data_IF_121023234318
#
_entry.id   IF_121023234318
#
_cell.length_a   1.000
_cell.length_b   1.000
_cell.length_c   1.000
_cell.angle_alpha   90.00
_cell.angle_beta   90.00
_cell.angle_gamma   90.00
#
_symmetry.space_group_name_H-M   'P 1'
#
loop_
_entity.id
_entity.type
_entity.pdbx_description
1 polymer ?
#
# COMPACT_ATOMS: atom_id res chain seq x y z
N UNK A 1 -44.36 84.79 20.35
CA UNK A 1 -44.15 85.51 19.13
C UNK A 1 -43.49 84.46 18.31
N UNK A 2 -44.41 84.28 16.73
CA UNK A 2 -44.03 83.92 15.38
C UNK A 2 -43.04 83.03 15.70
N UNK A 3 -42.70 82.01 15.17
CA UNK A 3 -42.64 81.86 14.03
C UNK A 3 -42.93 80.11 13.54
N UNK A 4 -43.63 80.14 12.67
CA UNK A 4 -43.85 78.68 11.64
C UNK A 4 -43.12 78.44 10.70
N UNK A 5 -42.69 77.08 10.26
CA UNK A 5 -42.25 76.51 9.40
C UNK A 5 -41.95 74.88 9.42
N UNK A 6 -43.00 73.89 8.70
CA UNK A 6 -42.76 73.46 7.32
C UNK A 6 -42.60 71.77 7.47
N UNK A 7 -43.18 71.01 7.52
CA UNK A 7 -43.74 69.96 7.25
C UNK A 7 -42.47 69.34 6.00
N UNK A 8 -41.93 68.43 6.10
CA UNK A 8 -41.01 67.36 5.12
C UNK A 8 -41.72 65.63 5.43
N UNK A 9 -42.70 65.38 5.43
CA UNK A 9 -42.76 64.03 5.32
C UNK A 9 -41.70 63.16 4.03
N UNK A 10 -40.80 61.93 4.97
CA UNK A 10 -40.61 61.06 4.00
C UNK A 10 -41.21 59.07 4.38
N UNK A 11 -41.87 59.36 3.34
CA UNK A 11 -42.71 57.82 3.67
C UNK A 11 -41.53 56.79 3.13
N UNK A 12 -41.60 56.33 4.28
CA UNK A 12 -40.93 54.71 4.36
C UNK A 12 -41.88 53.60 3.80
N UNK A 13 -41.50 53.15 2.62
CA UNK A 13 -42.48 51.73 2.27
C UNK A 13 -42.13 50.63 2.76
N UNK A 14 -42.48 50.39 3.90
CA UNK A 14 -42.17 48.83 4.85
C UNK A 14 -42.25 47.81 3.34
N UNK A 15 -41.49 46.90 2.82
CA UNK A 15 -41.50 45.83 1.84
C UNK A 15 -41.98 44.29 3.22
N UNK A 16 -42.58 44.06 3.07
CA UNK A 16 -42.70 42.47 4.22
C UNK A 16 -42.24 41.63 3.42
N UNK A 17 -41.39 40.87 3.65
CA UNK A 17 -40.69 39.85 3.17
C UNK A 17 -41.15 38.44 4.34
N UNK A 18 -42.04 38.08 3.61
CA UNK A 18 -42.47 36.42 4.03
C UNK A 18 -41.68 35.56 3.62
N UNK A 19 -40.89 35.47 4.92
CA UNK A 19 -39.95 33.94 5.04
C UNK A 19 -40.35 32.61 5.25
N UNK A 20 -40.71 32.07 3.87
CA UNK A 20 -41.59 31.12 4.27
C UNK A 20 -40.48 29.60 4.53
N UNK A 21 -40.26 29.73 5.83
CA UNK A 21 -39.48 28.60 6.61
C UNK A 21 -40.08 27.48 6.08
N UNK A 22 -39.78 26.80 4.99
CA UNK A 22 -40.29 25.04 4.73
C UNK A 22 -39.01 24.35 5.29
N UNK A 23 -39.27 23.75 6.75
CA UNK A 23 -38.69 22.77 6.94
C UNK A 23 -38.81 21.54 6.22
N UNK A 24 -37.89 21.04 5.24
CA UNK A 24 -37.73 20.12 4.34
C UNK A 24 -37.01 19.49 5.68
N UNK A 25 -37.44 18.10 5.80
CA UNK A 25 -36.94 16.48 6.70
C UNK A 25 -35.65 16.56 5.82
N UNK A 26 -34.36 16.69 6.65
CA UNK A 26 -33.35 16.11 6.04
C UNK A 26 -33.19 14.55 6.64
N UNK A 27 -33.94 13.78 5.19
CA UNK A 27 -33.50 12.75 5.34
C UNK A 27 -32.30 12.11 5.43
N UNK A 28 -32.18 11.74 6.67
CA UNK A 28 -30.83 11.08 6.98
C UNK A 28 -31.22 9.61 5.92
N UNK A 29 -30.67 9.57 4.74
CA UNK A 29 -30.28 8.46 4.04
C UNK A 29 -29.73 7.59 5.16
N UNK A 30 -30.41 6.50 5.55
CA UNK A 30 -29.70 5.02 5.86
C UNK A 30 -28.73 4.98 5.15
N UNK A 31 -27.53 4.39 5.29
CA UNK A 31 -26.53 3.61 4.00
C UNK A 31 -27.49 2.37 4.17
N UNK A 32 -27.79 2.20 3.07
CA UNK A 32 -28.25 0.88 2.65
C UNK A 32 -27.14 0.05 2.44
N UNK A 33 -26.76 -1.25 2.92
CA UNK A 33 -25.57 -1.76 3.28
C UNK A 33 -25.44 -1.86 1.85
N UNK A 34 -24.24 -1.79 1.18
CA UNK A 34 -23.85 -2.26 -0.20
C UNK A 34 -24.05 -3.68 -0.17
N UNK A 35 -24.60 -3.74 -1.47
CA UNK A 35 -24.98 -5.14 -2.00
C UNK A 35 -23.88 -6.02 -1.66
N UNK A 36 -23.42 -7.47 -1.20
CA UNK A 36 -22.56 -8.57 -1.21
C UNK A 36 -21.78 -8.26 -3.05
N UNK A 37 -20.60 -8.34 -2.85
CA UNK A 37 -19.66 -8.89 -3.64
C UNK A 37 -19.49 -10.58 -3.84
N UNK A 38 -20.22 -11.38 -5.15
CA UNK A 38 -20.05 -12.63 -5.29
C UNK A 38 -18.27 -12.91 -6.07
N UNK A 39 -17.78 -11.53 -6.30
CA UNK A 39 -16.12 -11.74 -7.40
C UNK A 39 -15.59 -12.21 -5.61
N UNK A 40 -15.70 -11.66 -4.64
CA UNK A 40 -15.00 -11.53 -3.07
C UNK A 40 -15.07 -12.83 -2.43
N UNK A 41 -16.93 -13.34 -2.44
CA UNK A 41 -17.07 -14.07 -2.29
C UNK A 41 -16.71 -15.80 -2.81
N UNK A 42 -16.32 -15.53 -4.13
CA UNK A 42 -15.85 -16.82 -4.59
C UNK A 42 -14.36 -16.40 -4.45
N UNK A 43 -13.68 -16.02 -4.07
CA UNK A 43 -12.00 -15.40 -4.12
C UNK A 43 -11.87 -16.17 -2.44
N UNK A 44 -12.65 -15.70 -1.83
CA UNK A 44 -12.68 -15.73 -0.48
C UNK A 44 -12.99 -17.61 -0.11
N UNK A 45 -13.65 -18.34 -0.88
CA UNK A 45 -14.26 -19.25 -0.98
C UNK A 45 -12.68 -20.23 -2.13
N UNK A 46 -11.74 -19.46 -2.70
CA UNK A 46 -10.66 -20.18 -3.05
C UNK A 46 -9.72 -19.79 -2.38
N UNK A 47 -9.26 -19.08 -1.61
CA UNK A 47 -7.97 -18.81 -0.49
C UNK A 47 -8.72 -19.44 0.68
N UNK A 48 -8.50 -20.87 0.83
CA UNK A 48 -9.12 -21.11 2.30
C UNK A 48 -7.77 -20.59 3.20
N UNK A 49 -7.91 -20.96 4.76
CA UNK A 49 -6.34 -20.70 5.35
C UNK A 49 -5.37 -21.61 4.93
N UNK A 50 -6.00 -23.11 4.68
CA UNK A 50 -4.91 -23.72 4.11
C UNK A 50 -3.63 -23.44 3.17
N UNK A 51 -4.97 -22.95 1.84
CA UNK A 51 -4.32 -22.51 0.79
C UNK A 51 -3.33 -21.37 0.60
N UNK A 52 -3.75 -20.02 1.56
CA UNK A 52 -3.04 -18.90 2.34
C UNK A 52 -1.51 -19.33 2.90
N UNK A 53 -2.13 -20.52 3.95
CA UNK A 53 -0.42 -20.88 4.44
C UNK A 53 0.71 -21.49 3.72
N UNK A 54 -0.02 -22.72 2.71
CA UNK A 54 0.27 -23.17 1.48
C UNK A 54 1.34 -22.32 0.69
N UNK A 55 1.03 -21.07 0.59
CA UNK A 55 1.47 -20.21 -0.52
C UNK A 55 2.71 -19.46 -0.44
N UNK A 56 3.21 -19.39 -0.98
CA UNK A 56 4.95 -19.58 -1.13
C UNK A 56 5.27 -18.01 -1.37
N UNK A 57 6.41 -17.41 -1.33
CA UNK A 57 6.87 -16.08 -1.46
C UNK A 57 7.33 -16.19 -3.24
N UNK A 58 6.77 -14.68 -3.63
CA UNK A 58 7.41 -14.86 -5.07
C UNK A 58 8.47 -14.65 -5.26
N UNK A 59 9.44 -14.01 -4.58
CA UNK A 59 10.77 -14.01 -4.37
C UNK A 59 11.16 -14.84 -3.23
N UNK A 60 11.84 -16.29 -4.14
CA UNK A 60 12.30 -17.27 -3.03
C UNK A 60 13.70 -16.84 -2.27
N UNK A 61 14.79 -15.53 -3.10
CA UNK A 61 15.82 -15.17 -2.96
C UNK A 61 16.24 -15.01 -1.50
N UNK A 62 15.58 -14.39 -0.44
CA UNK A 62 15.58 -14.00 0.71
C UNK A 62 15.53 -15.17 1.65
N UNK A 63 15.94 -16.05 1.68
CA UNK A 63 16.23 -17.67 2.54
C UNK A 63 16.87 -16.87 3.95
N UNK A 64 16.11 -17.34 5.23
CA UNK A 64 16.68 -16.95 6.19
C UNK A 64 17.56 -17.64 6.84
N UNK A 65 18.44 -18.62 5.90
CA UNK A 65 19.70 -19.56 6.36
C UNK A 65 20.60 -18.68 7.27
N UNK A 66 20.69 -18.59 8.50
CA UNK A 66 21.69 -18.31 9.03
C UNK A 66 23.28 -19.25 8.47
N UNK A 67 23.70 -20.01 7.90
CA UNK A 67 24.28 -20.24 7.54
C UNK A 67 25.42 -19.62 6.30
N UNK A 68 26.34 -19.26 6.96
CA UNK A 68 27.64 -18.36 5.94
C UNK A 68 27.88 -18.78 4.56
N UNK A 69 26.74 -18.27 3.81
CA UNK A 69 27.50 -18.11 2.71
C UNK A 69 28.33 -16.92 2.69
N UNK A 70 29.82 -16.82 1.95
CA UNK A 70 30.63 -15.96 1.98
C UNK A 70 30.11 -15.73 0.62
N UNK A 71 29.10 -14.57 0.41
CA UNK A 71 29.19 -13.20 -0.50
C UNK A 71 29.81 -12.11 0.80
N UNK A 72 30.84 -11.45 -0.17
CA UNK A 72 31.39 -10.14 0.72
C UNK A 72 30.55 -9.02 0.95
N UNK A 73 30.43 -8.67 2.25
CA UNK A 73 29.44 -7.93 3.13
C UNK A 73 29.95 -6.63 2.23
N UNK A 74 30.49 -6.17 1.34
CA UNK A 74 30.45 -4.75 0.66
C UNK A 74 29.34 -4.26 -0.15
N UNK A 75 28.32 -5.35 -0.86
CA UNK A 75 27.47 -5.22 -1.49
C UNK A 75 25.63 -4.97 -1.36
N UNK A 76 25.63 -6.05 -0.31
CA UNK A 76 24.21 -5.88 0.54
C UNK A 76 24.51 -6.30 1.72
N UNK A 77 23.14 -6.15 2.66
CA UNK A 77 23.85 -6.54 3.98
C UNK A 77 23.79 -5.46 5.29
N UNK A 78 23.92 -5.60 6.73
CA UNK A 78 24.40 -5.18 7.89
C UNK A 78 25.71 -4.23 7.11
N UNK A 79 26.18 -3.67 7.78
CA UNK A 79 27.85 -2.79 7.78
C UNK A 79 28.09 -3.43 9.63
N UNK A 80 30.12 -3.62 9.44
CA UNK A 80 30.42 -4.02 10.33
C UNK A 80 30.15 -3.45 11.56
N UNK A 81 29.53 -4.24 12.90
CA UNK A 81 29.29 -3.70 13.63
C UNK A 81 28.08 -2.78 14.05
N UNK A 82 26.90 -2.66 12.86
CA UNK A 82 25.50 -2.55 12.81
C UNK A 82 24.97 -3.38 13.74
N UNK A 83 23.83 -2.32 14.40
CA UNK A 83 23.08 -2.71 15.57
C UNK A 83 21.74 -2.86 14.68
N UNK A 84 21.72 -4.45 14.75
CA UNK A 84 20.23 -4.98 14.26
C UNK A 84 19.18 -4.91 14.75
N UNK A 85 17.80 -4.30 15.08
CA UNK A 85 17.31 -4.49 15.72
C UNK A 85 16.75 -5.60 15.55
N UNK A 86 16.10 -6.28 16.55
CA UNK A 86 15.20 -7.45 16.42
C UNK A 86 13.66 -7.29 15.91
N UNK A 87 12.96 -7.84 14.96
CA UNK A 87 11.30 -7.94 14.93
C UNK A 87 11.29 -8.81 16.38
N UNK A 88 9.72 -8.77 16.07
CA UNK A 88 8.60 -9.92 16.61
C UNK A 88 7.71 -9.99 15.73
N UNK A 89 7.01 -11.33 16.29
CA UNK A 89 5.65 -11.41 15.46
C UNK A 89 4.15 -11.10 16.32
N UNK A 90 3.49 -10.54 15.59
CA UNK A 90 2.49 -9.66 16.20
C UNK A 90 1.14 -9.87 15.12
N UNK A 91 0.09 -9.55 15.72
CA UNK A 91 -1.54 -9.68 15.05
C UNK A 91 -1.45 -8.50 13.96
N UNK A 92 -0.86 -8.05 13.64
CA UNK A 92 -1.04 -7.15 12.17
C UNK A 92 -1.41 -5.92 12.70
N UNK A 93 -1.33 -4.97 11.83
CA UNK A 93 -2.91 -3.39 11.70
C UNK A 93 -3.72 -3.78 10.74
N UNK A 94 -4.48 -3.30 10.94
CA UNK A 94 -5.42 -2.97 10.24
C UNK A 94 -5.35 -2.81 8.48
N UNK A 95 -4.11 -1.22 8.35
CA UNK A 95 -4.14 -0.76 7.40
C UNK A 95 -2.77 -1.80 6.56
N UNK A 96 -2.16 -2.97 7.00
CA UNK A 96 -1.11 -3.78 6.96
C UNK A 96 -1.59 -5.13 6.45
N UNK A 97 -1.24 -5.92 5.17
CA UNK A 97 -1.92 -7.11 4.50
C UNK A 97 -0.68 -7.43 3.54
N UNK A 98 -1.69 -8.73 3.37
CA UNK A 98 -0.54 -9.73 2.25
C UNK A 98 -1.94 -10.23 1.24
N UNK A 99 -1.13 -9.68 -0.26
CA UNK A 99 -1.45 -10.06 -0.99
C UNK A 99 -1.71 -11.88 -1.05
N UNK A 100 -2.35 -12.56 -2.44
CA UNK A 100 -2.52 -14.29 -2.47
C UNK A 100 -2.64 -13.96 -4.04
N UNK A 101 -1.64 -14.74 -4.82
CA UNK A 101 -2.54 -15.32 -5.99
C UNK A 101 -2.21 -16.30 -6.41
N UNK A 102 -2.83 -17.01 -7.80
CA UNK A 102 -2.10 -18.21 -8.42
C UNK A 102 -1.23 -17.72 -9.35
N UNK A 103 -0.14 -18.34 -9.40
CA UNK A 103 0.98 -17.93 -10.66
C UNK A 103 -0.10 -19.13 -12.18
N UNK A 104 0.85 -18.34 -12.98
CA UNK A 104 0.54 -19.66 -14.11
C UNK A 104 1.19 -20.66 -14.24
N UNK A 105 1.36 -21.39 -13.14
CA UNK A 105 1.96 -22.95 -13.17
C UNK A 105 1.11 -23.21 -12.13
N UNK A 106 0.16 -22.43 -11.35
CA UNK A 106 -1.44 -23.11 -10.69
C UNK A 106 -0.37 -23.02 -8.73
N UNK A 107 0.64 -22.37 -8.98
CA UNK A 107 0.86 -22.27 -7.62
C UNK A 107 0.56 -21.06 -6.85
N UNK A 108 0.39 -21.06 -5.41
CA UNK A 108 -0.61 -20.08 -4.70
C UNK A 108 1.30 -19.25 -4.09
N UNK A 109 0.92 -17.95 -4.67
CA UNK A 109 2.04 -16.60 -4.02
C UNK A 109 1.70 -16.20 -2.86
N UNK A 110 2.25 -15.28 -2.46
CA UNK A 110 2.23 -14.06 -1.21
C UNK A 110 3.41 -13.29 -1.75
N UNK A 111 2.72 -11.78 -1.07
CA UNK A 111 3.63 -10.83 -1.14
C UNK A 111 2.98 -10.06 -0.37
N UNK A 112 3.47 -8.42 0.55
CA UNK A 112 2.85 -7.98 1.72
C UNK A 112 2.22 -6.86 0.83
N UNK A 113 1.86 -5.54 1.76
CA UNK A 113 1.38 -4.55 1.09
C UNK A 113 0.86 -3.55 2.24
N UNK A 114 0.34 -2.66 2.09
CA UNK A 114 -0.79 -1.63 2.72
C UNK A 114 -1.68 -0.61 2.26
N UNK A 115 -2.66 -0.40 2.92
CA UNK A 115 -3.50 0.17 2.27
C UNK A 115 -3.84 2.06 2.60
N UNK A 116 -3.45 2.39 1.20
CA UNK A 116 -3.27 4.17 1.18
C UNK A 116 -4.58 4.99 0.88
N UNK A 117 -4.71 5.71 1.58
CA UNK A 117 -5.94 6.63 1.06
C UNK A 117 -5.75 6.97 -0.09
N UNK A 118 -6.69 6.78 -0.49
CA UNK A 118 -7.09 7.15 -1.99
C UNK A 118 -8.48 8.06 -1.93
N UNK A 119 -8.87 9.08 -3.17
CA UNK A 119 -10.35 9.30 -3.28
C UNK A 119 -11.37 8.03 -3.66
N UNK A 120 -11.59 6.95 -3.77
CA UNK A 120 -12.13 5.60 -4.23
C UNK A 120 -12.40 4.86 -3.12
N UNK A 121 -11.12 4.86 -1.78
CA UNK A 121 -11.59 3.73 -0.57
C UNK A 121 -10.39 2.50 -1.26
N UNK A 122 -10.30 2.11 -2.07
CA UNK A 122 -9.82 0.99 -2.82
C UNK A 122 -8.39 0.69 -3.42
N UNK A 123 -6.92 1.73 -2.36
CA UNK A 123 -5.75 1.69 -3.11
C UNK A 123 -4.98 0.66 -2.48
N UNK A 124 -4.35 0.08 -2.87
CA UNK A 124 -3.08 -0.55 -1.50
C UNK A 124 -1.88 -0.38 -2.44
N UNK A 125 -0.68 0.03 -1.44
CA UNK A 125 0.51 -0.11 -1.85
C UNK A 125 1.61 -1.62 -1.88
N UNK A 126 2.68 -1.76 -3.05
CA UNK A 126 3.08 -2.93 -2.84
C UNK A 126 4.50 -2.80 -3.40
N UNK A 127 5.35 -3.56 -3.39
CA UNK A 127 6.64 -3.31 -4.01
C UNK A 127 6.24 -3.66 -5.78
N UNK A 128 6.85 -3.22 -6.77
CA UNK A 128 6.44 -3.64 -8.10
C UNK A 128 6.57 -4.93 -8.43
N UNK A 129 7.95 -5.69 -8.30
CA UNK A 129 7.99 -7.20 -8.89
C UNK A 129 6.86 -8.27 -7.93
N UNK A 130 6.14 -7.73 -7.17
CA UNK A 130 5.14 -8.35 -6.58
C UNK A 130 3.74 -8.53 -8.01
N UNK A 131 3.45 -7.18 -7.90
CA UNK A 131 2.85 -6.77 -9.13
C UNK A 131 2.67 -6.79 -10.98
N UNK A 132 4.12 -6.58 -10.82
CA UNK A 132 4.18 -6.63 -12.29
C UNK A 132 3.75 -7.37 -13.41
N UNK A 133 3.70 -8.49 -12.97
CA UNK A 133 2.75 -9.48 -13.75
C UNK A 133 1.17 -9.80 -13.84
N UNK A 134 1.09 -8.31 -13.28
CA UNK A 134 -0.93 -8.53 -13.17
C UNK A 134 -0.87 -7.16 -13.64
N UNK A 135 -0.23 -6.24 -14.29
CA UNK A 135 0.10 -5.07 -15.05
C UNK A 135 -0.57 -5.06 -16.15
N UNK A 136 -0.98 -3.97 -16.69
CA UNK A 136 -2.27 -4.40 -18.13
C UNK A 136 -3.62 -5.45 -18.03
N UNK A 137 -3.45 -5.42 -19.73
CA UNK A 137 -4.25 -6.93 -19.49
C UNK A 137 -3.48 -8.36 -19.37
N UNK A 138 -3.95 -8.92 -17.81
CA UNK A 138 -3.37 -9.42 -17.46
C UNK A 138 -4.53 -10.70 -16.95
N UNK A 139 -4.34 -11.88 -16.65
CA UNK A 139 -6.03 -12.74 -15.69
C UNK A 139 -6.24 -12.06 -14.23
N UNK A 140 -6.89 -12.15 -13.48
CA UNK A 140 -7.46 -11.65 -12.15
C UNK A 140 -6.30 -12.75 -11.62
N UNK A 141 -6.28 -14.49 -12.01
CA UNK A 141 -5.23 -15.45 -11.60
C UNK A 141 -5.27 -15.34 -9.88
N UNK A 142 -6.89 -15.28 -9.35
CA UNK A 142 -7.44 -14.96 -7.73
C UNK A 142 -6.39 -14.10 -7.17
N UNK A 143 -5.92 -12.89 -7.68
CA UNK A 143 -5.27 -12.13 -7.04
C UNK A 143 -6.22 -11.07 -5.99
N UNK A 144 -6.38 -11.42 -4.60
CA UNK A 144 -6.56 -10.47 -3.69
C UNK A 144 -5.81 -9.90 -2.49
N UNK A 145 -6.13 -8.93 -2.16
CA UNK A 145 -5.69 -8.62 -0.86
C UNK A 145 -6.42 -8.72 0.41
N UNK A 146 -5.47 -9.26 1.33
CA UNK A 146 -5.90 -9.68 3.06
C UNK A 146 -5.75 -8.58 3.82
N UNK A 147 -6.09 -7.68 4.23
CA UNK A 147 -5.52 -6.65 5.43
C UNK A 147 -5.69 -7.21 6.81
N UNK A 148 -4.68 -7.26 7.65
CA UNK A 148 -4.15 -7.85 9.22
C UNK A 148 -4.77 -9.78 9.25
N UNK A 149 -3.60 -10.22 7.43
CA UNK A 149 -4.08 -11.73 7.78
C UNK A 149 -3.19 -12.10 9.46
N UNK A 150 -3.59 -12.84 10.15
CA UNK A 150 -3.09 -13.73 10.74
C UNK A 150 -3.77 -15.17 11.36
N UNK A 151 -2.71 -15.67 11.57
CA UNK A 151 -3.42 -17.49 11.95
C UNK A 151 -4.31 -18.15 11.15
N UNK A 152 -4.13 -17.62 9.94
CA UNK A 152 -5.19 -17.77 9.04
C UNK A 152 -6.79 -17.19 9.22
N UNK A 153 -6.50 -16.10 9.44
CA UNK A 153 -7.64 -15.19 9.21
C UNK A 153 -7.82 -14.32 9.14
N UNK A 154 -8.75 -13.77 7.75
CA UNK A 154 -9.72 -12.44 7.24
C UNK A 154 -10.21 -11.54 8.11
N UNK A 155 -9.73 -10.47 9.14
CA UNK A 155 -10.21 -10.36 9.93
C UNK A 155 -11.20 -8.76 8.83
N UNK A 156 -10.89 -8.68 7.85
CA UNK A 156 -11.89 -7.90 7.07
C UNK A 156 -12.27 -8.07 5.36
N UNK A 157 -12.01 -9.52 5.56
CA UNK A 157 -12.46 -9.87 4.10
C UNK A 157 -11.32 -10.32 3.21
N UNK A 158 -11.75 -10.53 2.08
CA UNK A 158 -10.43 -10.38 1.04
C UNK A 158 -11.40 -9.46 -0.46
N UNK A 159 -10.01 -8.72 -0.69
CA UNK A 159 -10.56 -7.64 -1.31
C UNK A 159 -9.96 -8.08 -3.13
N UNK A 160 -10.50 -8.54 -3.70
CA UNK A 160 -10.40 -8.90 -5.16
C UNK A 160 -9.27 -7.89 -5.65
N UNK A 161 -8.72 -7.87 -6.60
CA UNK A 161 -8.06 -6.78 -7.03
C UNK A 161 -8.49 -6.62 -8.59
N UNK A 162 -9.23 -5.20 -8.79
CA UNK A 162 -9.77 -5.14 -9.82
C UNK A 162 -9.13 -5.68 -11.57
N UNK A 163 -9.95 -5.93 -12.17
CA UNK A 163 -9.20 -6.36 -14.02
C UNK A 163 -8.73 -5.21 -14.60
N UNK A 164 -6.90 -5.14 -14.69
CA UNK A 164 -6.13 -4.37 -15.15
C UNK A 164 -6.00 -2.87 -14.35
N UNK A 165 -6.02 -3.51 -12.63
CA UNK A 165 -6.19 -2.65 -11.57
C UNK A 165 -4.79 -2.94 -11.34
N UNK A 166 -4.04 -2.85 -11.46
CA UNK A 166 -2.48 -2.75 -11.31
C UNK A 166 -1.78 -2.06 -11.91
N UNK A 167 -1.14 -1.46 -10.95
CA UNK A 167 -0.20 -0.18 -11.33
C UNK A 167 1.17 -0.32 -11.27
N UNK A 168 1.94 -0.32 -12.08
CA UNK A 168 4.01 0.47 -11.86
C UNK A 168 3.98 0.79 -13.10
N UNK A 169 4.99 1.42 -12.87
CA UNK A 169 5.49 2.19 -13.74
C UNK A 169 6.18 1.88 -15.20
N UNK A 170 6.11 2.52 -16.19
CA UNK A 170 6.41 1.81 -17.42
C UNK A 170 7.96 1.58 -16.97
N UNK A 171 8.94 2.45 -17.08
CA UNK A 171 9.84 2.26 -16.66
C UNK A 171 10.48 0.80 -15.85
N UNK A 172 9.70 0.57 -14.72
CA UNK A 172 10.01 -0.51 -14.19
C UNK A 172 9.27 -2.02 -14.86
N UNK A 173 8.25 -1.65 -15.82
CA UNK A 173 7.25 -2.50 -16.72
C UNK A 173 9.01 -2.99 -17.98
N UNK A 174 9.30 -1.73 -18.26
CA UNK A 174 10.45 -2.30 -19.43
C UNK A 174 11.66 -2.35 -18.86
N UNK A 175 11.63 -1.81 -17.54
CA UNK A 175 14.04 -2.69 -17.41
C UNK A 175 13.98 -3.63 -16.60
N UNK A 176 12.45 -3.97 -15.94
CA UNK A 176 12.72 -5.27 -15.20
C UNK A 176 13.36 -4.93 -13.78
N UNK A 177 13.38 -5.68 -12.75
CA UNK A 177 13.16 -5.76 -11.44
C UNK A 177 15.05 -4.72 -11.27
N UNK A 178 16.11 -5.45 -11.78
CA UNK A 178 17.25 -4.74 -11.80
C UNK A 178 17.11 -3.28 -12.13
N UNK A 179 17.69 -3.58 -13.25
CA UNK A 179 17.45 -2.00 -14.17
C UNK A 179 16.68 -0.79 -13.54
N UNK A 180 15.40 -1.29 -12.95
CA UNK A 180 14.41 -0.61 -12.80
C UNK A 180 13.89 -0.57 -11.32
N UNK A 181 15.55 -0.91 -10.85
CA UNK A 181 15.07 -0.91 -9.13
C UNK A 181 14.34 -0.17 -8.34
N UNK A 182 15.19 1.64 -9.05
CA UNK A 182 14.44 2.65 -8.61
C UNK A 182 13.03 2.61 -9.01
N UNK A 183 11.99 1.84 -9.60
CA UNK A 183 10.76 1.86 -9.63
C UNK A 183 9.89 0.63 -9.35
N UNK A 184 10.55 -0.33 -7.91
CA UNK A 184 9.79 -1.14 -7.86
C UNK A 184 8.98 -0.93 -6.45
N UNK A 185 7.94 -0.09 -6.87
CA UNK A 185 6.81 -0.08 -6.34
C UNK A 185 5.51 0.11 -7.40
N UNK A 186 4.39 -0.61 -6.60
CA UNK A 186 3.04 -0.69 -7.70
C UNK A 186 2.29 -0.42 -6.48
N UNK A 187 0.97 -0.56 -7.56
CA UNK A 187 -0.86 0.09 -6.89
C UNK A 187 -1.31 -0.66 -7.49
N UNK A 188 -2.29 -1.20 -6.64
CA UNK A 188 -3.01 -2.17 -6.93
C UNK A 188 -4.65 -1.56 -6.27
N UNK A 189 -5.49 -1.66 -7.39
CA UNK A 189 -7.32 -1.19 -6.81
C UNK A 189 -7.81 -2.36 -6.68
N UNK A 190 -8.21 -2.16 -6.25
CA UNK A 190 -9.24 -2.98 -5.47
C UNK A 190 -10.89 -3.48 -5.50
N UNK A 191 -11.82 -4.24 -5.66
CA UNK A 191 -13.17 -4.39 -5.48
C UNK A 191 -13.23 -4.76 -4.20
N UNK A 192 -14.78 -4.45 -3.74
CA UNK A 192 -15.20 -4.40 -2.01
C UNK A 192 -15.19 -5.85 -2.12
N UNK A 193 -15.36 -5.90 -0.22
CA UNK A 193 -14.87 -7.73 0.12
C UNK A 193 -16.20 -8.26 0.15
N UNK A 194 -16.30 -9.37 0.64
CA UNK A 194 -17.81 -10.07 0.63
C UNK A 194 -19.27 -9.15 0.90
N UNK A 195 -19.17 -8.54 1.43
CA UNK A 195 -19.98 -7.59 2.56
C UNK A 195 -20.22 -5.85 1.54
N UNK A 196 -19.52 -6.04 0.98
CA UNK A 196 -19.33 -4.44 -0.36
C UNK A 196 -18.76 -3.10 0.62
N UNK A 197 -18.11 -4.02 1.21
CA UNK A 197 -17.16 -2.95 2.05
C UNK A 197 -16.36 -2.82 1.43
N UNK A 198 -15.60 -1.28 1.07
CA UNK A 198 -14.26 -0.42 0.36
C UNK A 198 -13.61 -1.00 1.19
N UNK A 199 -11.96 -1.04 0.83
CA UNK A 199 -11.21 -1.67 1.32
C UNK A 199 -10.55 -0.50 2.09
N UNK A 200 -10.52 1.22 1.98
CA UNK A 200 -9.80 1.69 3.09
C UNK A 200 -11.32 1.82 4.00
N UNK A 201 -12.51 1.75 3.76
CA UNK A 201 -13.41 2.29 4.80
C UNK A 201 -13.72 0.73 5.90
N UNK A 202 -13.16 -0.41 5.59
CA UNK A 202 -12.81 -1.38 6.50
C UNK A 202 -11.94 -1.56 7.30
N UNK A 203 -10.91 -0.91 6.67
CA UNK A 203 -9.34 -1.28 7.19
C UNK A 203 -8.46 -0.15 7.53
N UNK A 204 -9.20 1.27 7.24
CA UNK A 204 -8.71 2.81 7.10
C UNK A 204 -7.56 2.30 6.55
N UNK A 205 -6.62 3.75 6.00
CA UNK A 205 -5.48 3.69 5.10
C UNK A 205 -4.22 4.67 5.79
N UNK A 206 -3.31 4.29 5.08
CA UNK A 206 -1.80 5.35 5.63
C UNK A 206 -1.76 6.66 4.57
N UNK A 207 -1.33 7.34 4.61
CA UNK A 207 -0.84 8.72 3.96
C UNK A 207 0.20 8.15 2.98
N UNK A 208 -0.04 8.44 1.94
CA UNK A 208 1.68 8.43 1.15
C UNK A 208 2.11 9.66 1.54
N UNK A 209 3.90 9.60 1.38
CA UNK A 209 4.54 10.36 1.65
C UNK A 209 5.47 10.00 0.39
N UNK A 210 5.38 11.49 -0.40
CA UNK A 210 6.93 11.42 -1.21
C UNK A 210 7.82 12.93 -0.89
N UNK A 211 8.87 12.90 -1.53
CA UNK A 211 9.72 13.52 -1.26
C UNK A 211 10.23 14.53 -0.04
N UNK A 212 10.31 13.50 0.87
CA UNK A 212 10.88 13.35 2.33
C UNK A 212 11.97 12.50 2.76
N UNK A 213 12.93 12.63 1.70
CA UNK A 213 14.69 12.21 2.12
C UNK A 213 14.43 10.73 2.07
N UNK A 214 15.69 10.14 2.27
CA UNK A 214 15.91 9.13 3.23
C UNK A 214 16.11 8.98 4.77
N UNK A 215 16.16 9.81 5.62
CA UNK A 215 16.23 9.65 6.91
C UNK A 215 15.20 10.01 7.64
N UNK A 216 14.40 8.63 8.17
CA UNK A 216 13.08 8.62 8.85
C UNK A 216 13.60 7.82 10.22
N UNK A 217 13.38 8.36 11.39
CA UNK A 217 12.78 7.83 12.66
C UNK A 217 11.87 8.63 13.29
N UNK A 218 11.07 7.65 14.24
CA UNK A 218 11.24 6.23 14.05
C UNK A 218 10.84 5.61 13.11
N UNK A 219 10.77 4.80 12.19
CA UNK A 219 10.05 3.74 11.26
C UNK A 219 9.63 2.65 11.73
N UNK A 220 8.49 2.12 11.51
CA UNK A 220 7.94 0.84 11.73
C UNK A 220 7.93 0.10 10.36
N UNK A 221 8.55 -0.58 10.31
CA UNK A 221 8.47 -1.49 9.20
C UNK A 221 7.92 -3.26 9.95
N UNK A 222 6.40 -3.04 8.61
CA UNK A 222 5.85 -4.76 8.82
C UNK A 222 6.04 -5.67 7.67
N UNK A 223 5.70 -6.60 7.40
CA UNK A 223 6.10 -7.30 6.85
C UNK A 223 5.54 -9.18 6.66
N UNK A 224 4.63 -9.82 5.77
CA UNK A 224 4.47 -10.70 6.19
C UNK A 224 5.11 -12.21 5.50
N UNK A 225 6.13 -12.80 6.48
CA UNK A 225 6.73 -13.23 5.82
C UNK A 225 6.09 -14.86 5.23
N UNK A 226 6.52 -15.69 4.22
CA UNK A 226 5.84 -16.37 3.38
C UNK A 226 5.75 -17.92 4.26
N UNK A 227 4.96 -18.14 4.44
CA UNK A 227 4.16 -19.93 5.43
C UNK A 227 3.94 -19.57 6.39
N UNK A 228 4.53 -18.39 7.05
CA UNK A 228 4.26 -17.27 8.35
C UNK A 228 3.28 -17.56 8.98
N UNK A 229 2.50 -18.01 9.96
CA UNK A 229 1.02 -17.43 11.00
C UNK A 229 1.11 -16.28 11.29
N UNK A 230 2.37 -15.15 11.32
CA UNK A 230 2.15 -13.82 11.50
C UNK A 230 2.42 -13.25 11.07
N UNK A 231 2.24 -11.45 10.78
CA UNK A 231 3.46 -10.58 10.19
C UNK A 231 4.47 -10.59 11.40
N UNK A 232 5.99 -9.78 10.72
CA UNK A 232 6.72 -9.25 11.83
C UNK A 232 6.84 -7.62 11.78
N UNK A 233 7.07 -7.23 12.83
CA UNK A 233 6.94 -5.99 13.43
C UNK A 233 8.26 -5.38 13.53
N UNK A 234 9.17 -4.23 13.09
CA UNK A 234 10.48 -4.28 13.63
C UNK A 234 10.58 -2.55 13.53
N UNK A 235 10.78 -1.88 14.71
CA UNK A 235 11.50 -0.46 14.72
C UNK A 235 12.64 -0.04 14.24
N UNK A 236 13.35 0.64 13.34
CA UNK A 236 13.96 1.03 13.67
C UNK A 236 14.03 2.52 12.70
N UNK A 237 15.14 2.76 11.69
CA UNK A 237 15.44 4.39 11.12
C UNK A 237 16.15 4.22 9.66
N UNK A 238 15.25 5.06 8.69
CA UNK A 238 15.85 4.59 7.89
C UNK A 238 17.09 5.62 7.20
N UNK A 239 17.76 5.08 5.96
CA UNK A 239 19.58 5.78 5.92
C UNK A 239 19.64 6.03 4.37
N UNK A 240 20.55 6.64 3.27
CA UNK A 240 20.28 6.47 2.46
C UNK A 240 21.22 5.68 2.19
N UNK A 241 21.04 4.64 0.79
CA UNK A 241 22.03 3.76 0.21
C UNK A 241 22.23 4.43 -1.28
N UNK A 242 23.66 4.84 -1.27
CA UNK A 242 23.71 4.64 -3.17
C UNK A 242 24.37 3.18 -3.12
N UNK A 243 23.54 2.41 -4.42
CA UNK A 243 24.07 1.50 -5.46
C UNK A 243 25.08 1.65 -5.74
N UNK A 244 26.11 0.72 -5.82
CA UNK A 244 27.46 0.42 -6.65
C UNK A 244 27.48 -0.63 -7.24
N UNK A 245 26.04 -1.91 -7.09
CA UNK A 245 25.71 -2.63 -8.06
C UNK A 245 25.48 -1.52 -9.52
N UNK A 246 25.72 -2.14 -10.68
CA UNK A 246 25.70 -1.65 -11.90
C UNK A 246 24.22 -2.13 -12.54
N UNK A 247 24.26 -3.51 -12.23
CA UNK A 247 23.04 -3.91 -12.33
C UNK A 247 21.57 -3.27 -11.98
N UNK A 248 21.56 -2.90 -10.54
CA UNK A 248 20.95 -2.41 -9.29
C UNK A 248 20.85 -1.10 -9.49
N UNK A 249 21.05 0.07 -10.57
CA UNK A 249 21.61 1.58 -9.96
C UNK A 249 20.38 2.32 -9.43
N UNK A 250 21.22 3.06 -8.58
CA UNK A 250 20.40 4.22 -8.04
C UNK A 250 20.73 4.29 -6.33
N UNK A 251 19.58 4.78 -5.69
CA UNK A 251 19.60 5.45 -4.57
C UNK A 251 18.55 5.30 -3.84
N UNK A 252 18.58 4.35 -2.68
CA UNK A 252 17.60 3.10 -2.22
C UNK A 252 17.08 4.06 -0.87
N UNK A 253 16.13 4.11 -0.16
CA UNK A 253 16.09 3.79 1.00
C UNK A 253 16.60 2.57 1.93
N UNK A 254 17.31 2.61 2.77
CA UNK A 254 18.00 1.34 3.59
C UNK A 254 17.40 1.54 5.27
N UNK A 255 16.64 0.02 5.45
CA UNK A 255 16.44 0.09 7.07
C UNK A 255 17.41 -1.53 7.92
N UNK A 256 17.22 -1.31 8.70
CA UNK A 256 18.12 -2.74 9.33
C UNK A 256 17.38 -2.92 10.49
N UNK A 257 16.75 -4.23 10.65
CA UNK A 257 15.58 -4.67 10.80
C UNK A 257 15.84 -6.53 10.66
N UNK A 258 15.86 -7.05 11.65
CA UNK A 258 15.97 -8.72 11.66
C UNK A 258 14.95 -9.66 10.99
N UNK A 259 14.95 -10.72 10.15
CA UNK A 259 14.03 -11.10 9.98
C UNK A 259 13.20 -11.38 8.88
N UNK A 260 13.32 -10.19 7.94
CA UNK A 260 12.61 -9.94 6.63
C UNK A 260 12.94 -10.81 5.44
N UNK A 261 12.07 -11.65 5.77
CA UNK A 261 12.56 -13.03 4.15
C UNK A 261 11.38 -13.09 3.23
N UNK A 262 11.73 -13.92 2.08
CA UNK A 262 10.74 -14.07 1.28
C UNK A 262 9.37 -13.88 1.85
N UNK A 263 8.15 -13.31 0.85
CA UNK A 263 7.11 -12.79 1.46
C UNK A 263 6.18 -11.34 1.57
N UNK A 264 7.75 -10.83 2.44
CA UNK A 264 7.69 -9.67 3.16
C UNK A 264 7.53 -8.46 2.07
N UNK A 265 8.51 -8.53 0.96
CA UNK A 265 8.06 -7.68 -0.31
C UNK A 265 7.04 -7.14 -0.71
N UNK A 266 6.99 -5.31 -0.49
CA UNK A 266 5.96 -4.68 -0.23
C UNK A 266 5.57 -4.13 0.48
N UNK A 267 5.94 -4.96 2.17
CA UNK A 267 5.66 -4.59 3.26
C UNK A 267 6.07 -2.99 3.38
N UNK A 268 5.03 -2.50 4.00
CA UNK A 268 4.95 -0.90 4.62
C UNK A 268 6.59 -0.47 5.20
N UNK A 269 7.17 0.66 5.31
CA UNK A 269 7.79 1.60 5.91
C UNK A 269 7.40 2.23 6.73
N UNK A 270 6.78 2.92 7.97
CA UNK A 270 5.53 3.33 8.28
C UNK A 270 5.90 4.30 9.13
N UNK A 271 6.25 5.67 9.13
CA UNK A 271 6.06 6.20 10.19
C UNK A 271 4.72 7.23 10.95
N UNK A 272 5.03 8.14 12.25
CA UNK A 272 3.68 8.38 12.77
C UNK A 272 3.32 9.98 11.71
N UNK A 273 2.39 10.06 11.83
CA UNK A 273 1.84 10.81 10.49
C UNK A 273 0.42 11.61 11.76
N UNK A 274 0.05 12.86 11.62
CA UNK A 274 -1.38 13.17 12.40
C UNK A 274 -2.79 12.79 11.51
N UNK A 275 -3.15 11.64 12.37
CA UNK A 275 -4.58 10.56 11.93
C UNK A 275 -3.68 8.99 11.72
N UNK A 276 -2.88 8.87 12.61
CA UNK A 276 -1.83 7.95 11.78
C UNK A 276 -0.72 7.24 11.57
N UNK A 277 -0.65 6.67 11.16
CA UNK A 277 0.47 6.43 10.02
C UNK A 277 1.01 6.74 8.70
N UNK A 278 1.83 7.54 7.76
CA UNK A 278 2.29 7.58 6.89
C UNK A 278 3.05 6.57 6.25
N UNK A 279 3.48 5.75 5.11
CA UNK A 279 4.22 5.32 4.26
C UNK A 279 5.24 6.02 3.71
N UNK A 280 6.00 5.70 3.82
CA UNK A 280 7.42 6.37 3.19
C UNK A 280 8.30 5.62 2.20
N UNK A 281 8.36 4.38 2.21
CA UNK A 281 8.39 3.25 1.27
C UNK A 281 8.18 1.45 1.36
N UNK A 282 8.49 1.11 0.69
CA UNK A 282 7.79 -0.37 0.75
C UNK A 282 9.44 -1.42 0.89
N UNK A 283 9.26 -2.86 1.45
CA UNK A 283 10.05 -3.83 1.05
C UNK A 283 10.20 -3.48 -0.25
N UNK A 284 11.72 -3.57 -1.09
CA UNK A 284 11.71 -3.30 -2.55
C UNK A 284 12.39 -2.65 -3.06
N UNK A 285 12.58 -2.12 -4.24
CA UNK A 285 14.03 -2.03 -4.74
C UNK A 285 15.20 -2.53 -4.88
N UNK A 286 16.63 -2.03 -4.75
CA UNK A 286 17.89 -2.53 -4.47
C UNK A 286 17.72 -4.09 -4.06
N UNK A 287 17.44 -4.74 -5.14
CA UNK A 287 17.60 -6.56 -4.93
C UNK A 287 16.47 -6.85 -4.79
N UNK A 288 15.31 -6.29 -5.50
CA UNK A 288 14.07 -6.49 -4.71
C UNK A 288 13.94 -6.45 -3.08
N UNK A 289 14.11 -5.56 -2.28
CA UNK A 289 14.44 -4.96 -1.43
C UNK A 289 15.60 -5.47 -0.46
N UNK A 290 16.65 -5.57 -1.01
CA UNK A 290 17.64 -6.64 -0.39
C UNK A 290 17.78 -8.40 -0.34
N UNK A 291 19.02 -9.02 -0.30
CA UNK A 291 18.74 -10.70 -0.22
C UNK A 291 18.95 -10.64 1.24
N UNK A 292 19.47 -10.12 2.41
CA UNK A 292 19.52 -10.20 3.76
C UNK A 292 18.50 -10.01 4.46
N UNK A 293 18.06 -11.16 6.00
CA UNK A 293 17.17 -10.92 6.14
C UNK A 293 17.12 -9.87 7.33
N UNK A 294 18.51 -9.34 7.69
CA UNK A 294 18.98 -8.36 8.40
C UNK A 294 18.48 -6.92 7.61
N UNK A 295 18.77 -6.78 6.67
CA UNK A 295 18.84 -5.07 5.79
C UNK A 295 17.63 -5.35 5.27
N UNK A 296 16.67 -4.67 5.10
CA UNK A 296 15.70 -4.06 3.95
C UNK A 296 15.65 -2.33 2.93
N UNK A 297 15.39 -2.59 1.98
CA UNK A 297 15.56 -1.66 0.74
C UNK A 297 14.25 -0.97 0.45
N UNK A 298 14.08 0.13 0.17
CA UNK A 298 12.85 0.83 -0.74
C UNK A 298 13.62 1.33 -1.40
N UNK A 299 12.84 1.46 -3.15
CA UNK A 299 13.49 2.24 -4.25
C UNK A 299 12.81 3.85 -3.18
N UNK A 300 13.53 4.96 -3.94
CA UNK A 300 12.96 6.34 -3.48
C UNK A 300 11.41 6.83 -3.65
N UNK A 301 10.47 6.95 -2.24
CA UNK A 301 9.64 7.82 -3.22
C UNK A 301 9.37 9.10 -3.70
N UNK A 302 9.17 9.28 -5.03
CA UNK A 302 9.84 10.64 -5.34
C UNK A 302 8.40 11.03 -6.28
N UNK A 303 8.56 12.15 -7.22
CA UNK A 303 7.67 12.07 -8.38
C UNK A 303 6.64 11.47 -9.14
N UNK A 304 7.88 9.93 -9.68
CA UNK A 304 7.44 8.74 -10.28
C UNK A 304 6.60 7.77 -9.08
N UNK A 305 6.77 7.67 -7.67
CA UNK A 305 5.78 7.28 -6.57
C UNK A 305 4.38 7.93 -6.75
N UNK A 306 4.57 9.40 -6.68
CA UNK A 306 2.85 10.52 -6.91
C UNK A 306 3.00 10.26 -8.57
N UNK A 307 2.90 10.07 -9.71
CA UNK A 307 2.79 10.32 -10.55
C UNK A 307 1.80 8.79 -11.17
N UNK A 308 2.48 7.85 -10.35
CA UNK A 308 1.96 6.08 -10.10
C UNK A 308 0.81 6.09 -9.29
N UNK A 309 0.35 7.11 -8.60
CA UNK A 309 -0.25 7.50 -7.80
C UNK A 309 -1.48 7.71 -8.26
N UNK A 310 -1.21 9.17 -9.00
CA UNK A 310 -2.63 9.85 -9.67
C UNK A 310 -2.89 9.12 -10.78
N UNK A 311 -1.84 7.94 -11.56
CA UNK A 311 -2.34 7.37 -12.76
C UNK A 311 -3.32 5.95 -11.98
N UNK A 312 -3.18 5.29 -10.83
CA UNK A 312 -4.04 4.32 -10.14
C UNK A 312 -5.64 5.27 -9.74
N UNK A 313 -5.40 6.46 -9.09
CA UNK A 313 -6.30 6.41 -8.60
C UNK A 313 -7.83 7.42 -9.79
N UNK A 314 -6.74 8.16 -10.71
CA UNK A 314 -7.52 8.56 -11.99
C UNK A 314 -8.04 7.55 -13.41
N UNK A 315 -7.52 6.43 -12.90
CA UNK A 315 -8.00 5.27 -13.65
C UNK A 315 -7.20 5.53 -15.14
N UNK A 316 -5.71 5.88 -15.21
CA UNK A 316 -5.10 6.05 -16.65
C UNK A 316 -5.10 4.79 -17.28
N UNK A 317 -4.45 4.24 -18.11
CA UNK A 317 -4.30 2.73 -18.41
C UNK A 317 -3.02 2.17 -17.92
N UNK A 318 -2.99 1.26 -17.33
CA UNK A 318 -1.76 0.89 -16.33
C UNK A 318 -0.67 0.40 -17.68
N UNK A 319 0.52 -0.09 -16.88
CA UNK A 319 1.80 -0.22 -18.45
C UNK A 319 1.55 -1.38 -18.34
N UNK A 320 2.21 -1.15 -19.89
CA UNK A 320 1.96 -2.57 -20.86
C UNK A 320 2.90 -2.46 -21.41
N UNK A 321 2.75 -3.47 -23.13
CA UNK A 321 4.03 -3.45 -24.46
C UNK A 321 4.06 -2.60 -24.80
N UNK A 322 5.13 -2.07 -24.98
CA UNK A 322 5.42 -0.92 -25.88
C UNK A 322 4.83 -1.09 -27.19
N UNK A 323 3.36 -0.61 -27.67
CA UNK A 323 2.93 -0.46 -29.53
C UNK A 323 3.93 -0.39 -30.26
#
# INVERSE_FOLDING_TARGET
>A
MRRTRIIRQATAAAAALLLSAGLAPAASAADTPAPPNPDAAALSAYWTPARMTAAVPSDPARRGDLGARTTSPTVDGPRPGEFIPPSKSFDGIPQAGTFFWTDASGTGRTCSGSVVRSPDHDLVLSAGHCLKGYSGTSPKRHLGFVPQYHDGLTPFGIFPVRNNGVYVSQEYYDQGEHAGAAYDFGFAVTEPNQDGQRLQDAAGGVELLTDTGYSHAPVRMIGYPGGAQKPLECLSWTTQWASDDPADPGTFERIACAGFVGGTSGGPMLVPWPGGWAVVGVIGGYHTGGNTPQVSYSAYFGSATRALYDAATTGAPPAGPAS
#
